data_IF_131130812980
#
_entry.id   IF_131130812980
#
_cell.length_a   1.000
_cell.length_b   1.000
_cell.length_c   1.000
_cell.angle_alpha   90.00
_cell.angle_beta   90.00
_cell.angle_gamma   90.00
#
_symmetry.space_group_name_H-M   'P 1'
#
loop_
_entity.id
_entity.type
_entity.pdbx_description
1 polymer ?
#
# COMPACT_ATOMS: atom_id res chain seq x y z
N UNK A 1 0.97 11.31 -13.44
CA UNK A 1 0.27 12.27 -13.19
C UNK A 1 1.10 12.60 -11.95
N UNK A 2 1.13 13.91 -11.70
CA UNK A 2 1.96 14.47 -10.28
C UNK A 2 0.90 15.50 -9.92
N UNK A 3 -0.18 16.21 -10.20
CA UNK A 3 -1.17 17.10 -10.17
C UNK A 3 -2.27 16.87 -9.30
N UNK A 4 -2.38 17.67 -8.33
CA UNK A 4 -3.28 16.96 -6.95
C UNK A 4 -3.83 18.46 -6.57
N UNK A 5 -5.23 18.37 -6.28
CA UNK A 5 -5.72 19.29 -5.00
C UNK A 5 -5.55 18.54 -3.74
N UNK A 6 -4.82 19.41 -2.72
CA UNK A 6 -4.62 19.43 -1.53
C UNK A 6 -6.12 20.11 -0.92
N UNK A 7 -6.69 19.23 0.67
CA UNK A 7 -7.54 19.58 1.16
C UNK A 7 -7.79 20.90 1.79
N UNK A 8 -6.44 21.81 2.07
CA UNK A 8 -6.42 22.99 2.09
C UNK A 8 -6.47 23.92 1.25
N UNK A 9 -6.99 23.74 0.09
CA UNK A 9 -6.74 24.55 -1.16
C UNK A 9 -5.64 24.72 -2.33
N UNK A 10 -4.57 24.34 -1.64
CA UNK A 10 -3.04 24.05 -2.47
C UNK A 10 -3.44 23.29 -3.90
N UNK A 11 -2.37 23.18 -4.34
CA UNK A 11 -2.51 22.98 -5.39
C UNK A 11 -0.97 21.78 -5.99
N UNK A 12 -0.36 20.53 -5.97
CA UNK A 12 0.33 20.13 -5.68
C UNK A 12 0.48 19.73 -7.59
N UNK A 13 1.83 21.01 -8.26
CA UNK A 13 2.16 20.49 -9.52
C UNK A 13 3.58 20.12 -9.91
N UNK A 14 3.62 19.51 -11.11
CA UNK A 14 5.01 18.69 -11.20
C UNK A 14 6.10 19.59 -11.61
N UNK A 15 7.31 19.82 -11.06
CA UNK A 15 8.43 20.20 -11.09
C UNK A 15 8.43 21.02 -12.42
N UNK A 16 8.90 19.93 -13.59
CA UNK A 16 9.08 20.90 -14.61
C UNK A 16 8.05 21.72 -15.11
N UNK A 17 6.67 22.15 -14.71
CA UNK A 17 5.55 22.64 -15.19
C UNK A 17 5.78 24.01 -14.02
N UNK A 18 6.14 23.32 -12.80
CA UNK A 18 6.10 24.58 -11.86
C UNK A 18 7.67 25.82 -12.33
N UNK A 19 9.08 25.14 -12.77
CA UNK A 19 9.79 25.83 -13.06
C UNK A 19 9.53 26.78 -14.24
N UNK A 20 9.29 26.49 -14.95
CA UNK A 20 8.01 27.39 -16.72
C UNK A 20 7.21 28.10 -16.45
N UNK A 21 6.46 27.83 -15.12
CA UNK A 21 5.82 29.02 -14.41
C UNK A 21 6.64 30.43 -13.77
N UNK A 22 7.52 29.93 -13.04
CA UNK A 22 8.61 30.64 -12.96
C UNK A 22 9.62 31.36 -13.56
N UNK A 23 9.46 31.14 -14.86
CA UNK A 23 10.38 31.92 -15.80
C UNK A 23 8.78 32.72 -15.96
N UNK A 24 8.16 32.76 -15.91
CA UNK A 24 6.98 34.01 -16.47
C UNK A 24 6.24 34.89 -15.20
N UNK A 25 6.20 34.28 -14.05
CA UNK A 25 5.96 34.69 -12.60
C UNK A 25 6.36 34.21 -11.93
N UNK A 26 6.68 35.67 -10.33
CA UNK A 26 7.24 35.48 -9.41
C UNK A 26 6.66 34.67 -8.46
N UNK A 27 7.22 33.99 -7.74
CA UNK A 27 7.31 33.02 -6.61
C UNK A 27 6.50 33.75 -5.56
N UNK A 28 5.92 34.88 -5.46
CA UNK A 28 5.25 35.34 -4.65
C UNK A 28 3.58 35.38 -5.27
N UNK A 29 3.22 35.20 -6.94
CA UNK A 29 2.22 35.09 -7.47
C UNK A 29 1.83 33.59 -7.65
N UNK A 30 2.79 32.61 -7.30
CA UNK A 30 2.80 31.00 -7.55
C UNK A 30 1.99 30.86 -6.07
N UNK A 31 2.72 31.61 -4.92
CA UNK A 31 1.95 31.17 -4.12
C UNK A 31 0.98 31.54 -3.69
N UNK A 32 0.18 32.85 -3.94
CA UNK A 32 -1.32 33.71 -3.77
C UNK A 32 -1.95 32.65 -4.37
N UNK A 33 -1.72 31.74 -5.86
CA UNK A 33 -2.16 30.75 -6.39
C UNK A 33 -2.33 29.37 -5.86
N UNK A 34 -1.58 29.12 -4.93
CA UNK A 34 -1.49 28.03 -4.15
C UNK A 34 -0.73 27.02 -4.35
N UNK A 35 0.32 27.17 -5.56
CA UNK A 35 1.03 26.23 -6.47
C UNK A 35 1.93 25.94 -5.65
N UNK A 36 2.24 24.53 -5.60
CA UNK A 36 3.16 23.79 -4.62
C UNK A 36 3.97 22.95 -5.48
N UNK A 37 5.48 23.24 -5.67
CA UNK A 37 6.16 21.94 -6.29
C UNK A 37 6.40 21.10 -5.87
N UNK A 38 6.20 19.99 -6.69
CA UNK A 38 6.51 18.25 -6.25
C UNK A 38 7.72 18.30 -6.85
N UNK A 39 8.19 17.77 -6.23
CA UNK A 39 9.95 17.09 -6.01
C UNK A 39 10.16 15.75 -6.95
N UNK A 40 10.96 16.12 -7.78
CA UNK A 40 11.31 15.16 -9.09
C UNK A 40 11.71 13.81 -8.68
N UNK A 41 12.08 13.46 -7.17
CA UNK A 41 12.24 12.08 -6.87
C UNK A 41 10.91 12.09 -5.57
N UNK A 42 10.03 13.24 -5.54
CA UNK A 42 8.80 12.49 -5.07
C UNK A 42 7.94 11.26 -5.62
N UNK A 43 7.78 9.93 -4.56
CA UNK A 43 7.01 8.87 -5.00
C UNK A 43 6.11 8.46 -3.77
N UNK A 44 4.52 7.87 -4.13
CA UNK A 44 3.78 7.60 -3.34
C UNK A 44 3.90 5.95 -3.57
N UNK A 45 4.20 5.36 -2.87
CA UNK A 45 4.08 3.57 -2.22
C UNK A 45 2.63 3.70 -1.70
N UNK A 46 1.71 2.70 -1.79
CA UNK A 46 0.29 2.13 -0.92
C UNK A 46 0.18 1.14 -0.79
N UNK A 47 0.00 0.18 -0.01
CA UNK A 47 -0.13 -1.23 0.58
C UNK A 47 -1.73 -1.24 0.36
N UNK A 48 -2.59 -2.07 -0.32
CA UNK A 48 -3.66 -2.03 -0.15
C UNK A 48 -3.81 -3.99 0.42
N UNK A 49 -4.77 -4.22 1.39
CA UNK A 49 -4.98 -5.38 1.54
C UNK A 49 -6.29 -5.58 0.75
N UNK A 50 -6.51 -6.98 0.06
CA UNK A 50 -7.83 -7.05 -0.51
C UNK A 50 -8.84 -7.51 0.34
N UNK A 51 -9.78 -6.14 -0.07
CA UNK A 51 -10.91 -6.09 0.96
C UNK A 51 -11.65 -7.43 1.20
N UNK A 52 -12.07 -8.04 1.51
CA UNK A 52 -13.01 -9.00 2.09
C UNK A 52 -14.73 -8.94 0.73
N UNK A 53 -15.37 -9.97 0.47
CA UNK A 53 -16.19 -9.80 -0.65
C UNK A 53 -17.18 -8.79 0.03
N UNK A 54 -17.14 -8.34 1.18
CA UNK A 54 -18.25 -7.36 1.23
C UNK A 54 -17.48 -6.49 2.54
N UNK A 55 -18.13 -5.31 2.96
CA UNK A 55 -18.28 -4.03 3.46
C UNK A 55 -16.47 -3.44 3.65
N UNK A 56 -16.26 -2.98 2.30
CA UNK A 56 -15.55 -1.72 2.19
C UNK A 56 -15.69 -0.97 0.81
N UNK A 57 -15.54 0.30 0.89
CA UNK A 57 -15.64 1.03 -0.47
C UNK A 57 -14.14 1.08 -1.38
N UNK A 58 -14.80 0.29 -2.86
CA UNK A 58 -13.73 0.27 -3.22
C UNK A 58 -12.67 1.40 -3.54
N UNK A 59 -11.75 1.33 -3.84
CA UNK A 59 -10.75 2.77 -4.61
C UNK A 59 -11.17 3.07 -5.31
N UNK A 60 -11.97 4.55 -5.17
CA UNK A 60 -12.01 5.45 -6.00
C UNK A 60 -11.83 5.87 -7.33
N UNK A 61 -12.49 5.62 -8.71
CA UNK A 61 -12.37 5.75 -9.60
C UNK A 61 -10.86 6.42 -10.10
N UNK A 62 -10.98 7.78 -9.65
CA UNK A 62 -9.80 8.75 -9.52
C UNK A 62 -8.50 8.16 -9.50
N UNK A 63 -8.23 7.39 -8.14
CA UNK A 63 -7.00 6.77 -7.62
C UNK A 63 -6.71 5.86 -8.48
N UNK A 64 -7.87 4.98 -8.44
CA UNK A 64 -7.26 3.51 -9.68
C UNK A 64 -6.87 3.74 -10.94
N UNK A 65 -6.96 4.91 -11.30
CA UNK A 65 -5.92 5.67 -12.82
C UNK A 65 -5.59 6.24 -12.61
N UNK A 66 -5.00 6.40 -11.05
CA UNK A 66 -3.53 7.71 -11.11
C UNK A 66 -2.59 6.75 -10.44
N UNK A 67 -2.92 5.41 -9.75
CA UNK A 67 -1.81 4.60 -9.39
C UNK A 67 -1.44 3.48 -10.43
N UNK A 68 -0.29 2.79 -10.47
CA UNK A 68 -0.27 1.45 -11.18
C UNK A 68 -0.29 0.71 -10.35
N UNK A 69 -1.09 -0.25 -10.11
CA UNK A 69 -1.06 -1.73 -9.17
C UNK A 69 -0.71 -2.54 -9.82
N UNK A 70 0.02 -3.48 -8.63
CA UNK A 70 0.64 -4.91 -8.70
C UNK A 70 0.38 -5.50 -7.95
N UNK A 71 -0.16 -7.50 -8.67
CA UNK A 71 -0.46 -7.78 -7.17
C UNK A 71 1.00 -8.41 -6.67
N UNK A 72 1.12 -8.57 -5.43
CA UNK A 72 2.29 -9.35 -5.04
C UNK A 72 1.58 -10.94 -4.19
N UNK A 73 1.79 -11.71 -4.85
CA UNK A 73 1.16 -12.79 -4.61
C UNK A 73 2.17 -13.35 -3.32
N UNK A 74 1.64 -13.97 -2.17
CA UNK A 74 2.60 -14.62 -1.13
C UNK A 74 3.41 -15.46 -1.63
N UNK A 75 4.39 -15.57 -1.14
CA UNK A 75 5.91 -16.48 -1.34
C UNK A 75 5.19 -17.84 -1.29
N UNK A 76 6.03 -18.58 -2.17
CA UNK A 76 6.17 -20.15 -1.70
C UNK A 76 6.64 -21.02 -0.68
N UNK A 77 5.69 -21.85 0.05
CA UNK A 77 6.26 -22.40 1.21
C UNK A 77 8.29 -23.02 1.12
N UNK A 78 8.69 -22.80 0.38
CA UNK A 78 10.37 -22.91 0.57
C UNK A 78 10.99 -21.86 0.43
N UNK A 79 10.36 -20.57 0.32
CA UNK A 79 11.15 -19.70 0.12
C UNK A 79 10.70 -19.09 1.19
N UNK A 80 9.43 -18.93 1.90
CA UNK A 80 9.45 -18.69 3.62
C UNK A 80 9.94 -19.43 4.54
N UNK A 81 10.14 -20.56 4.40
CA UNK A 81 10.47 -21.69 5.11
C UNK A 81 12.79 -21.51 5.04
N UNK A 82 12.87 -20.82 3.88
CA UNK A 82 14.16 -20.30 3.93
C UNK A 82 14.18 -19.15 4.37
N UNK A 83 13.65 -18.29 4.16
CA UNK A 83 13.51 -16.72 5.20
C UNK A 83 13.29 -16.85 6.64
N UNK A 84 12.19 -17.87 7.01
CA UNK A 84 12.40 -18.33 8.49
C UNK A 84 13.70 -18.66 9.36
N UNK A 85 14.22 -19.64 8.50
CA UNK A 85 15.94 -20.31 8.75
C UNK A 85 16.84 -19.28 8.99
N UNK A 86 16.90 -18.45 8.07
CA UNK A 86 17.52 -16.87 8.24
C UNK A 86 17.91 -16.18 9.14
N UNK A 87 16.35 -15.84 9.24
CA UNK A 87 15.87 -14.58 10.35
C UNK A 87 16.60 -15.55 12.11
N UNK A 88 16.04 -16.91 11.74
CA UNK A 88 16.39 -17.44 13.15
C UNK A 88 17.71 -17.72 13.37
N UNK A 89 18.36 -17.76 12.60
CA UNK A 89 19.83 -18.26 12.52
C UNK A 89 19.84 -19.47 12.84
N UNK A 90 19.13 -20.30 12.11
CA UNK A 90 18.69 -21.85 11.93
C UNK A 90 18.80 -22.61 13.48
N UNK A 91 18.57 -21.55 13.98
CA UNK A 91 17.99 -22.57 15.35
C UNK A 91 16.61 -23.06 15.20
N UNK A 92 16.50 -24.37 15.38
CA UNK A 92 15.62 -25.20 15.92
C UNK A 92 14.49 -25.11 14.36
N UNK A 93 15.21 -25.96 13.67
CA UNK A 93 14.95 -26.36 11.61
C UNK A 93 13.77 -27.47 12.36
N UNK A 94 13.35 -27.91 12.91
CA UNK A 94 12.07 -28.86 12.90
C UNK A 94 10.85 -27.84 13.27
N UNK A 95 11.11 -26.68 14.37
CA UNK A 95 10.43 -25.98 14.77
C UNK A 95 9.82 -25.39 14.08
N UNK A 96 10.84 -24.31 13.03
CA UNK A 96 10.28 -23.78 12.25
C UNK A 96 9.52 -24.19 10.37
N UNK A 97 9.74 -25.69 10.65
CA UNK A 97 8.97 -26.67 9.78
C UNK A 97 7.81 -26.69 10.09
N UNK A 98 7.61 -27.44 11.25
CA UNK A 98 6.17 -27.13 12.03
C UNK A 98 5.24 -26.16 11.72
N UNK A 99 5.72 -25.17 12.13
CA UNK A 99 5.69 -23.54 12.14
C UNK A 99 4.69 -23.34 10.71
N UNK A 100 5.57 -23.51 9.26
CA UNK A 100 5.42 -23.13 8.20
C UNK A 100 4.64 -23.82 7.78
N UNK A 101 4.99 -25.38 7.74
CA UNK A 101 4.01 -26.48 7.71
C UNK A 101 2.22 -26.36 7.79
N UNK A 102 1.87 -25.69 9.43
CA UNK A 102 0.95 -25.25 10.13
C UNK A 102 0.00 -24.13 9.59
N UNK A 103 0.72 -23.09 8.94
CA UNK A 103 0.76 -21.66 8.65
C UNK A 103 0.05 -22.14 7.04
N UNK A 104 0.68 -22.69 6.07
CA UNK A 104 0.03 -23.20 4.42
C UNK A 104 -0.77 -23.81 4.96
N UNK A 105 -1.32 -25.11 5.52
CA UNK A 105 -2.18 -25.44 6.28
C UNK A 105 -3.41 -25.19 6.24
N UNK A 106 -3.05 -23.93 7.02
CA UNK A 106 -4.53 -23.11 7.91
C UNK A 106 -4.78 -22.50 6.28
N UNK A 107 -3.79 -21.97 5.84
CA UNK A 107 -4.22 -20.54 4.74
C UNK A 107 -4.88 -21.67 3.53
N UNK A 108 -4.35 -22.88 3.49
CA UNK A 108 -4.95 -23.37 2.37
C UNK A 108 -6.52 -23.96 2.56
N UNK A 109 -6.64 -24.05 3.78
CA UNK A 109 -8.24 -24.33 4.70
C UNK A 109 -9.03 -22.74 4.53
N UNK A 110 -8.35 -21.94 4.45
CA UNK A 110 -9.59 -20.80 4.75
C UNK A 110 -10.33 -20.55 4.10
N UNK A 111 -10.79 -21.27 2.74
CA UNK A 111 -12.11 -21.51 2.65
C UNK A 111 -13.14 -22.01 2.88
N UNK A 112 -12.55 -22.94 3.51
CA UNK A 112 -13.73 -23.69 4.24
C UNK A 112 -13.90 -23.41 5.79
N UNK A 113 -13.33 -22.90 6.34
CA UNK A 113 -13.66 -22.01 7.35
C UNK A 113 -14.85 -21.15 7.76
N UNK A 114 -15.82 -21.27 8.50
CA UNK A 114 -16.76 -20.74 8.66
C UNK A 114 -16.63 -19.07 8.93
N UNK A 115 -17.10 -18.45 7.93
CA UNK A 115 -17.21 -16.87 8.27
C UNK A 115 -17.45 -16.18 9.79
N UNK A 116 -16.59 -16.26 10.38
CA UNK A 116 -16.91 -15.65 11.96
C UNK A 116 -16.79 -14.06 11.87
N UNK A 117 -17.97 -13.33 12.25
CA UNK A 117 -18.29 -11.83 12.02
C UNK A 117 -17.76 -11.59 13.60
N UNK A 118 -16.18 -11.52 13.59
CA UNK A 118 -15.35 -11.62 14.69
C UNK A 118 -15.76 -9.70 15.09
N UNK A 119 -16.36 -8.80 14.15
CA UNK A 119 -16.90 -7.60 14.31
C UNK A 119 -18.34 -7.62 15.32
N UNK A 120 -18.78 -8.60 15.32
CA UNK A 120 -20.29 -8.93 16.51
C UNK A 120 -19.55 -9.48 17.98
N UNK A 121 -18.50 -9.73 17.95
CA UNK A 121 -17.50 -9.54 19.71
C UNK A 121 -17.69 -8.37 20.34
N UNK A 122 -18.11 -8.22 21.25
CA UNK A 122 -17.95 -7.53 22.09
C UNK A 122 -16.86 -7.62 23.54
N UNK A 123 -15.87 -7.02 22.83
CA UNK A 123 -14.37 -7.22 24.00
C UNK A 123 -15.44 -6.71 25.59
N UNK A 124 -15.02 -7.97 26.00
CA UNK A 124 -15.36 -8.08 27.31
C UNK A 124 -14.04 -7.83 28.59
#
# INVERSE_FOLDING_TARGET
NREMHLEDGRFLIAAKNYDSLLERFNQEQLDKWGLVRVSEDFRVIALGLPVPKYRGSPLDPPLRSRFQARDVSELPYLDILTEAKLLASEKNPELLTKLTSFGFSVLSSASSLPDFPIDNIRYV
#
